data_IF_587233945695
#
_entry.id   IF_587233945695
#
_cell.length_a   1.000
_cell.length_b   1.000
_cell.length_c   1.000
_cell.angle_alpha   90.00
_cell.angle_beta   90.00
_cell.angle_gamma   90.00
#
_symmetry.space_group_name_H-M   'P 1'
#
loop_
_entity.id
_entity.type
_entity.pdbx_description
1 polymer ?
#
# COMPACT_ATOMS: atom_id res chain seq x y z
N UNK A 1 -19.99 14.78 -2.76
CA UNK A 1 -18.64 14.84 -2.96
C UNK A 1 -18.21 12.65 -2.73
N UNK A 2 -17.69 12.59 -3.12
CA UNK A 2 -17.26 11.01 -3.50
C UNK A 2 -16.29 10.65 -2.22
N UNK A 3 -16.07 9.56 -1.53
CA UNK A 3 -15.08 9.64 -0.54
C UNK A 3 -14.52 8.63 -1.10
N UNK A 4 -12.91 9.10 -1.07
CA UNK A 4 -12.43 7.47 -1.79
C UNK A 4 -11.29 7.43 -0.69
N UNK A 5 -10.91 6.04 -0.46
CA UNK A 5 -10.59 5.34 0.72
C UNK A 5 -9.19 4.48 0.10
N UNK A 6 -7.65 5.14 0.15
CA UNK A 6 -6.63 4.59 -1.15
C UNK A 6 -5.78 3.63 0.43
N UNK A 7 -5.54 1.96 0.00
CA UNK A 7 -4.75 1.47 0.65
C UNK A 7 -3.48 1.29 -0.47
N UNK A 8 -2.17 2.30 0.36
CA UNK A 8 -1.41 2.34 -0.75
C UNK A 8 0.14 1.01 0.18
N UNK A 9 0.79 0.38 -0.71
CA UNK A 9 1.17 -0.88 -0.21
C UNK A 9 2.71 -1.39 -1.69
N UNK A 10 3.41 -2.26 -1.19
CA UNK A 10 4.28 -3.01 -1.75
C UNK A 10 5.59 -2.63 -1.07
N UNK A 11 7.00 -3.47 -0.97
CA UNK A 11 8.04 -3.54 -0.59
C UNK A 11 8.35 -2.64 -0.19
N UNK A 12 9.56 -2.30 0.72
CA UNK A 12 10.28 -1.64 1.55
C UNK A 12 10.84 -0.84 0.38
N UNK A 13 11.17 0.38 0.40
CA UNK A 13 12.23 1.16 -0.36
C UNK A 13 11.67 1.27 -1.75
N UNK A 14 10.09 1.22 -1.96
CA UNK A 14 10.02 1.09 -3.55
C UNK A 14 9.11 2.65 -3.39
N UNK A 15 9.13 3.58 -2.69
CA UNK A 15 8.42 4.86 -2.71
C UNK A 15 7.29 5.46 -2.39
N UNK A 16 6.71 4.47 -1.38
CA UNK A 16 5.41 4.52 -0.96
C UNK A 16 4.59 5.79 0.16
N UNK A 17 6.41 6.26 0.64
CA UNK A 17 5.59 7.67 1.44
C UNK A 17 6.10 8.61 0.55
N UNK A 18 7.00 8.48 -0.22
CA UNK A 18 7.06 9.57 -1.06
C UNK A 18 5.62 10.08 -1.73
N UNK A 19 5.40 8.77 -2.35
CA UNK A 19 4.20 8.69 -3.43
C UNK A 19 2.75 9.56 -2.39
N UNK A 20 2.65 8.85 -1.10
CA UNK A 20 1.58 9.62 -0.19
C UNK A 20 1.69 10.98 -0.09
N UNK A 21 2.94 11.39 0.33
CA UNK A 21 3.74 13.19 0.58
C UNK A 21 3.38 13.52 -0.71
N UNK A 22 3.82 13.52 -1.64
CA UNK A 22 3.73 14.37 -3.23
C UNK A 22 1.85 14.15 -3.31
N UNK A 23 0.91 13.20 -3.01
CA UNK A 23 -0.17 13.59 -2.97
C UNK A 23 -0.97 14.38 -2.00
N UNK A 24 -0.55 14.30 -1.09
CA UNK A 24 -1.25 14.78 -0.08
C UNK A 24 -0.67 16.08 0.06
N UNK A 25 0.40 16.26 -0.27
CA UNK A 25 1.33 17.59 0.07
C UNK A 25 2.29 17.82 1.75
N UNK A 26 2.05 16.81 1.96
CA UNK A 26 2.56 16.38 3.38
C UNK A 26 4.00 16.08 3.28
N UNK A 27 4.75 16.34 4.11
CA UNK A 27 6.09 15.85 4.70
C UNK A 27 5.96 14.97 5.46
N UNK A 28 6.21 13.76 5.48
CA UNK A 28 6.44 12.87 6.43
C UNK A 28 8.04 12.45 5.83
N UNK A 29 8.77 12.27 7.24
CA UNK A 29 9.96 11.56 7.19
C UNK A 29 10.41 10.62 5.79
N UNK A 30 11.12 10.47 4.70
CA UNK A 30 11.19 9.91 3.90
C UNK A 30 13.12 9.02 4.04
N UNK A 31 13.41 7.96 4.06
CA UNK A 31 14.66 7.62 4.19
C UNK A 31 15.33 6.92 2.87
N UNK A 32 16.41 6.62 2.62
CA UNK A 32 17.12 6.09 1.37
C UNK A 32 17.99 5.47 1.96
N UNK A 33 18.03 5.39 3.66
CA UNK A 33 18.91 3.88 4.63
C UNK A 33 18.46 2.61 4.25
N UNK A 34 19.27 1.99 4.30
CA UNK A 34 19.04 0.47 4.28
C UNK A 34 17.84 -0.09 5.09
N UNK A 35 17.63 0.49 6.14
CA UNK A 35 16.43 0.26 7.17
C UNK A 35 14.90 0.83 6.90
N UNK A 36 14.27 0.35 7.26
CA UNK A 36 13.03 0.97 6.60
C UNK A 36 12.43 1.70 8.07
N UNK A 37 11.76 3.42 7.48
CA UNK A 37 11.24 4.29 8.68
C UNK A 37 10.14 3.83 9.52
N UNK A 38 9.38 3.36 8.49
CA UNK A 38 7.50 3.25 8.49
C UNK A 38 7.31 2.18 9.39
N UNK A 39 7.78 2.50 10.93
CA UNK A 39 7.19 1.01 12.02
C UNK A 39 5.47 0.85 12.12
N UNK A 40 4.94 2.08 11.41
CA UNK A 40 3.54 1.62 11.91
C UNK A 40 2.79 2.25 10.41
N UNK A 41 1.69 1.62 9.77
CA UNK A 41 0.63 2.09 8.93
C UNK A 41 0.03 3.28 9.03
N UNK A 42 0.02 4.10 8.51
CA UNK A 42 -0.34 5.91 8.75
C UNK A 42 -1.37 6.49 7.80
N UNK A 43 -2.27 6.45 8.68
CA UNK A 43 -3.79 7.63 7.96
C UNK A 43 -3.36 8.75 7.75
N UNK A 44 -2.99 9.25 6.75
CA UNK A 44 -2.76 10.68 6.15
C UNK A 44 -4.00 11.13 6.70
N UNK A 45 -4.01 12.54 6.96
CA UNK A 45 -5.20 13.63 6.73
C UNK A 45 -5.83 13.80 5.33
N UNK A 46 -7.22 13.83 5.24
CA UNK A 46 -7.91 13.53 3.73
C UNK A 46 -7.93 15.02 3.63
N UNK A 47 -7.59 15.13 2.15
CA UNK A 47 -7.41 15.94 1.43
C UNK A 47 -8.81 16.28 0.39
N UNK A 48 -9.37 17.36 -0.31
CA UNK A 48 -10.35 17.75 -1.67
C UNK A 48 -9.43 17.93 -2.56
N UNK A 49 -10.68 17.27 -3.64
CA UNK A 49 -10.38 17.92 -5.09
C UNK A 49 -11.57 18.38 -5.27
N UNK A 50 -11.83 18.61 -6.22
CA UNK A 50 -13.64 19.42 -6.80
C UNK A 50 -14.17 18.78 -6.33
N UNK A 51 -14.54 17.35 -6.72
CA UNK A 51 -15.77 16.09 -6.43
C UNK A 51 -15.35 15.18 -5.60
N UNK A 52 -14.17 14.99 -5.11
CA UNK A 52 -13.73 13.77 -3.83
C UNK A 52 -13.06 14.21 -2.47
N UNK A 53 -13.47 13.59 -1.52
CA UNK A 53 -12.49 13.63 -0.50
C UNK A 53 -11.51 12.16 -0.46
N UNK A 54 -10.42 12.88 -0.26
CA UNK A 54 -9.55 11.22 -0.23
C UNK A 54 -8.36 11.32 0.57
N UNK A 55 -8.91 9.95 1.20
CA UNK A 55 -8.24 9.26 2.61
C UNK A 55 -6.98 8.18 1.97
N UNK A 56 -6.11 8.81 2.14
CA UNK A 56 -4.60 7.40 1.76
C UNK A 56 -3.97 7.08 3.43
N UNK A 57 -3.97 5.62 2.95
CA UNK A 57 -3.20 4.82 4.42
C UNK A 57 -2.59 4.30 3.57
N UNK A 58 -1.10 4.51 4.49
CA UNK A 58 0.30 4.08 3.85
C UNK A 58 0.95 2.92 4.75
N UNK A 59 0.92 1.96 4.07
CA UNK A 59 1.34 0.17 4.64
C UNK A 59 2.76 0.64 5.20
N UNK A 60 2.97 -0.15 6.61
CA UNK A 60 4.50 -0.46 6.42
C UNK A 60 5.09 -2.14 5.41
N UNK A 61 6.15 -1.79 4.85
CA UNK A 61 6.41 -3.16 3.88
C UNK A 61 6.16 -4.30 4.49
N UNK A 62 5.57 -5.35 4.47
CA UNK A 62 5.45 -6.46 4.87
C UNK A 62 6.43 -7.28 5.12
N UNK A 63 7.72 -7.20 4.04
CA UNK A 63 8.82 -8.09 4.03
C UNK A 63 9.83 -7.60 5.10
N UNK A 64 9.73 -6.09 5.87
CA UNK A 64 10.51 -5.74 6.99
C UNK A 64 10.67 -7.18 8.16
N UNK A 65 9.51 -7.67 8.15
CA UNK A 65 8.74 -8.62 9.16
C UNK A 65 9.57 -9.96 9.27
N UNK A 66 9.48 -10.72 7.35
CA UNK A 66 9.68 -11.85 7.43
C UNK A 66 11.25 -12.07 7.23
N UNK A 67 12.29 -10.65 6.98
CA UNK A 67 13.48 -11.28 6.91
C UNK A 67 14.00 -11.10 8.66
N UNK A 68 13.03 -11.34 9.00
CA UNK A 68 13.34 -11.95 11.19
C UNK A 68 14.05 -10.66 11.81
N UNK A 69 13.94 -9.21 11.10
CA UNK A 69 14.35 -7.87 11.50
C UNK A 69 13.32 -7.46 12.86
N UNK A 70 11.81 -7.78 12.08
CA UNK A 70 11.16 -7.70 13.73
C UNK A 70 10.70 -8.41 14.31
N UNK A 71 10.31 -8.64 15.38
CA UNK A 71 9.72 -9.68 16.12
C UNK A 71 8.49 -9.89 15.58
N UNK A 72 7.87 -11.17 15.66
CA UNK A 72 6.25 -11.58 15.33
C UNK A 72 5.62 -11.31 15.80
N UNK A 73 5.78 -10.46 17.62
CA UNK A 73 4.78 -9.69 18.17
C UNK A 73 4.40 -8.38 17.41
N UNK A 74 5.06 -7.75 16.49
CA UNK A 74 5.09 -6.36 16.01
C UNK A 74 4.81 -6.64 14.65
N UNK A 75 4.79 -7.81 13.82
CA UNK A 75 4.01 -7.66 13.11
C UNK A 75 2.89 -7.89 13.42
N UNK A 76 2.02 -8.72 14.36
CA UNK A 76 0.79 -9.09 14.43
C UNK A 76 -0.14 -7.01 15.18
N UNK A 77 0.72 -6.67 15.91
CA UNK A 77 0.42 -5.24 16.07
C UNK A 77 0.09 -4.26 14.55
N UNK A 78 0.80 -4.79 13.74
CA UNK A 78 1.23 -3.79 12.34
C UNK A 78 -0.26 -4.44 11.68
N UNK A 79 -0.67 -5.04 11.91
CA UNK A 79 -1.75 -5.73 10.75
C UNK A 79 -3.42 -5.70 11.85
N UNK A 80 -3.14 -5.82 13.23
CA UNK A 80 -4.05 -5.23 13.87
C UNK A 80 -4.47 -3.63 13.61
N UNK A 81 -3.05 -2.39 13.59
CA UNK A 81 -3.26 -1.36 13.20
C UNK A 81 -3.51 -0.80 11.88
N UNK A 82 -3.41 -1.48 11.00
CA UNK A 82 -3.65 -1.72 9.53
C UNK A 82 -5.70 -1.76 9.69
N UNK A 83 -5.69 -2.99 10.13
CA UNK A 83 -7.19 -3.26 10.01
C UNK A 83 -8.44 -2.46 10.65
N UNK A 84 -7.63 -1.99 11.80
CA UNK A 84 -8.44 -0.83 12.45
C UNK A 84 -8.92 0.44 11.49
N UNK A 85 -7.74 1.30 11.16
CA UNK A 85 -7.49 1.82 9.91
C UNK A 85 -8.67 1.93 8.50
N UNK A 86 -8.73 -0.06 8.29
CA UNK A 86 -9.20 -0.07 7.02
C UNK A 86 -10.91 -0.63 8.09
N UNK A 87 -11.59 -0.17 9.28
CA UNK A 87 -12.73 -0.31 9.69
C UNK A 87 -13.73 0.12 8.71
N UNK A 88 -13.81 1.19 7.98
CA UNK A 88 -14.41 2.39 6.78
C UNK A 88 -14.34 1.28 5.56
N UNK A 89 -13.53 0.49 5.44
CA UNK A 89 -13.17 -0.13 3.78
C UNK A 89 -11.94 0.45 3.13
N UNK A 90 -11.96 0.17 1.96
CA UNK A 90 -11.02 0.29 0.89
C UNK A 90 -12.32 0.68 -0.08
N UNK A 91 -11.50 2.01 -1.35
CA UNK A 91 -12.33 2.26 -2.48
C UNK A 91 -11.05 1.91 -3.62
N UNK A 92 -10.14 1.65 -3.57
CA UNK A 92 -8.73 1.65 -4.49
C UNK A 92 -7.66 1.07 -3.22
N UNK A 93 -6.90 0.00 -3.74
CA UNK A 93 -5.62 -0.52 -3.60
C UNK A 93 -4.74 0.23 -4.42
N UNK A 94 -3.22 0.93 -3.86
CA UNK A 94 -2.46 1.14 -4.87
C UNK A 94 -0.85 0.49 -4.21
N UNK A 95 -0.97 -0.56 -5.60
CA UNK A 95 0.55 -1.08 -5.13
C UNK A 95 1.44 -0.16 -5.65
N UNK A 96 3.13 -0.51 -5.03
CA UNK A 96 3.72 0.95 -5.55
C UNK A 96 4.97 0.23 -5.80
N UNK A 97 5.77 0.00 -7.02
CA UNK A 97 7.19 -0.98 -7.16
C UNK A 97 8.19 -0.08 -7.69
N UNK A 98 9.36 0.15 -7.71
CA UNK A 98 10.22 0.83 -8.21
C UNK A 98 10.52 0.21 -9.87
N UNK A 99 10.91 1.06 -10.85
CA UNK A 99 10.89 0.59 -12.37
C UNK A 99 11.89 -0.49 -12.53
N UNK A 100 12.26 -1.80 -11.87
CA UNK A 100 13.18 -2.66 -11.46
C UNK A 100 12.64 -3.94 -12.55
N UNK A 101 12.98 -5.24 -12.19
CA UNK A 101 12.73 -6.67 -12.27
C UNK A 101 11.80 -6.70 -11.12
N UNK A 102 10.40 -7.43 -11.75
CA UNK A 102 9.52 -7.82 -10.79
C UNK A 102 10.37 -8.61 -9.28
N UNK A 103 9.89 -8.58 -8.36
CA UNK A 103 10.35 -9.38 -7.15
C UNK A 103 9.59 -10.09 -6.81
N UNK A 104 10.61 -11.18 -5.92
CA UNK A 104 9.32 -12.03 -5.06
C UNK A 104 8.74 -11.42 -3.77
N UNK A 105 9.27 -10.25 -3.29
CA UNK A 105 8.53 -9.82 -2.22
C UNK A 105 6.76 -9.01 -3.14
N UNK A 106 7.22 -8.61 -4.46
CA UNK A 106 5.87 -7.97 -5.50
C UNK A 106 5.01 -8.55 -5.20
N UNK A 107 5.09 -10.37 -5.96
CA UNK A 107 3.72 -10.75 -5.41
C UNK A 107 3.48 -11.57 -4.35
N UNK A 108 4.15 -11.51 -3.17
CA UNK A 108 3.62 -11.97 -1.72
C UNK A 108 2.86 -10.83 -1.94
N UNK A 109 3.29 -9.71 -1.71
CA UNK A 109 2.45 -8.07 -1.50
C UNK A 109 1.04 -8.08 -2.23
N UNK A 110 1.21 -8.12 -3.86
CA UNK A 110 -0.26 -8.59 -4.53
C UNK A 110 -0.76 -9.69 -3.84
N UNK A 111 -0.37 -10.92 -3.60
CA UNK A 111 -0.95 -12.07 -3.09
C UNK A 111 -1.90 -11.77 -1.76
N UNK A 112 -0.70 -10.87 -0.83
CA UNK A 112 -1.87 -10.86 0.51
C UNK A 112 -2.44 -9.47 0.10
N UNK A 113 -2.46 -8.47 -0.55
CA UNK A 113 -3.29 -7.77 0.02
C UNK A 113 -4.62 -7.72 -1.55
N UNK A 114 -4.55 -8.34 -2.18
CA UNK A 114 -5.45 -8.26 -2.81
C UNK A 114 -6.02 -9.55 -3.42
N UNK A 115 -5.22 -10.58 -3.18
CA UNK A 115 -5.72 -11.73 -3.31
C UNK A 115 -6.73 -12.34 -1.97
N UNK A 116 -5.91 -12.10 -0.90
CA UNK A 116 -6.39 -12.63 0.20
C UNK A 116 -6.89 -11.78 1.23
N UNK A 117 -6.28 -10.88 1.43
CA UNK A 117 -7.01 -10.18 2.71
C UNK A 117 -8.28 -9.42 1.91
N UNK A 118 -8.52 -8.56 0.15
CA UNK A 118 -9.24 -8.34 -0.25
C UNK A 118 -9.93 -9.00 -1.16
N UNK A 119 -9.54 -10.26 -1.08
CA UNK A 119 -10.32 -11.39 -1.98
C UNK A 119 -10.41 -11.07 -3.44
N UNK A 120 -9.87 -9.82 -4.43
CA UNK A 120 -9.95 -9.37 -5.66
C UNK A 120 -11.27 -8.51 -5.79
N UNK A 121 -12.02 -8.19 -4.52
CA UNK A 121 -12.88 -7.59 -4.04
C UNK A 121 -13.49 -5.82 -4.35
N UNK A 122 -11.47 -5.50 -4.41
CA UNK A 122 -11.28 -3.99 -4.34
C UNK A 122 -10.18 -3.52 -5.82
N UNK A 123 -10.74 -3.23 -6.55
CA UNK A 123 -9.52 -3.10 -7.40
C UNK A 123 -7.95 -2.22 -7.31
N UNK A 124 -7.30 -2.26 -8.03
CA UNK A 124 -5.98 -2.22 -7.44
C UNK A 124 -5.37 -1.76 -9.49
N UNK A 125 -4.45 -0.73 -8.83
CA UNK A 125 -3.25 0.19 -9.61
C UNK A 125 -2.54 -0.18 -9.62
N UNK A 126 -1.31 -0.39 -10.60
CA UNK A 126 0.16 -0.12 -10.01
C UNK A 126 0.40 1.55 -10.39
N UNK A 127 0.96 1.47 -9.23
CA UNK A 127 2.49 3.22 -9.23
C UNK A 127 3.96 2.48 -9.57
N UNK A 128 4.43 3.20 -10.90
CA UNK A 128 6.07 2.47 -10.85
C UNK A 128 6.64 3.57 -10.68
N UNK A 129 7.49 4.13 -9.84
CA UNK A 129 8.35 4.55 -9.18
C UNK A 129 9.43 4.61 -10.02
N UNK A 130 10.65 5.49 -9.75
CA UNK A 130 11.89 5.36 -10.40
C UNK A 130 11.90 5.63 -12.15
N UNK A 131 10.66 6.37 -12.27
CA UNK A 131 10.94 6.43 -13.89
C UNK A 131 11.50 7.66 -14.21
N UNK A 132 12.24 8.68 -13.29
CA UNK A 132 12.49 9.83 -13.94
C UNK A 132 14.15 9.96 -14.88
N UNK A 133 14.42 8.75 -15.04
CA UNK A 133 15.78 8.03 -16.39
C UNK A 133 15.05 7.79 -17.39
N UNK A 134 14.01 7.64 -17.54
CA UNK A 134 13.25 7.38 -18.71
C UNK A 134 12.53 8.34 -19.77
N UNK A 135 12.54 8.28 -20.67
CA UNK A 135 12.40 9.47 -21.83
C UNK A 135 11.21 8.86 -23.12
N UNK A 136 9.98 9.13 -23.29
CA UNK A 136 9.25 9.97 -22.43
C UNK A 136 8.90 8.82 -20.74
N UNK A 137 8.31 9.18 -19.84
CA UNK A 137 8.46 8.68 -18.89
C UNK A 137 7.61 7.62 -18.64
N UNK A 138 6.67 7.66 -19.88
CA UNK A 138 5.46 5.97 -19.92
C UNK A 138 6.54 5.19 -20.20
N UNK A 139 7.96 5.24 -20.85
CA UNK A 139 8.47 4.44 -21.78
C UNK A 139 8.91 2.93 -20.56
N UNK A 140 9.24 3.14 -19.53
CA UNK A 140 9.44 1.47 -18.88
C UNK A 140 7.65 1.03 -18.89
N UNK A 141 7.18 1.40 -18.39
CA UNK A 141 6.00 0.98 -18.70
C UNK A 141 5.62 0.04 -19.45
N UNK A 142 5.57 1.03 -20.89
CA UNK A 142 5.37 0.52 -22.37
C UNK A 142 5.87 -0.42 -22.32
N UNK A 143 7.19 -0.59 -22.21
CA UNK A 143 8.07 -1.90 -22.75
C UNK A 143 7.72 -3.34 -21.98
N UNK A 144 7.31 -3.00 -20.67
CA UNK A 144 7.16 -4.03 -19.31
C UNK A 144 5.61 -4.30 -19.05
N UNK A 145 5.01 -4.00 -20.04
CA UNK A 145 3.37 -3.96 -19.46
C UNK A 145 2.99 -5.66 -19.50
N UNK A 146 3.06 -6.26 -20.74
CA UNK A 146 3.28 -7.87 -20.74
C UNK A 146 3.74 -8.58 -19.50
N UNK A 147 4.77 -8.19 -18.82
CA UNK A 147 5.15 -8.86 -17.74
C UNK A 147 4.14 -8.63 -16.35
N UNK A 148 3.31 -7.79 -16.39
CA UNK A 148 2.50 -7.50 -15.16
C UNK A 148 1.21 -7.95 -15.62
N UNK A 149 0.98 -8.54 -17.05
CA UNK A 149 -0.36 -8.89 -17.35
C UNK A 149 -1.04 -10.14 -16.61
N UNK A 150 -0.26 -10.63 -15.82
CA UNK A 150 -0.32 -11.94 -15.15
C UNK A 150 -1.46 -11.19 -13.64
N UNK A 151 -1.31 -10.05 -12.92
CA UNK A 151 -1.96 -9.30 -12.20
C UNK A 151 -2.93 -8.59 -12.76
N UNK A 152 -4.16 -8.51 -12.16
CA UNK A 152 -5.23 -7.62 -12.27
C UNK A 152 -5.15 -6.28 -12.12
N UNK A 153 -4.02 -5.78 -12.80
CA UNK A 153 -4.22 -4.02 -12.58
C UNK A 153 -4.83 -3.31 -13.57
N UNK A 154 -5.53 -2.40 -12.91
CA UNK A 154 -6.40 -1.41 -13.98
C UNK A 154 -5.95 -0.53 -14.52
N UNK A 155 -4.65 -0.53 -14.48
CA UNK A 155 -4.03 0.42 -14.60
C UNK A 155 -2.43 0.12 -14.24
N UNK A 156 -1.36 0.82 -14.98
CA UNK A 156 -0.12 1.17 -14.35
C UNK A 156 0.37 2.31 -14.68
N UNK A 157 0.57 3.22 -13.39
CA UNK A 157 1.00 4.65 -13.48
C UNK A 157 2.31 5.08 -13.59
N UNK A 158 3.22 5.37 -14.76
CA UNK A 158 4.72 5.61 -14.96
C UNK A 158 4.72 6.93 -13.51
N UNK A 159 5.89 6.73 -12.76
CA UNK A 159 5.68 8.00 -11.75
C UNK A 159 7.06 8.34 -11.03
N UNK A 160 7.73 9.76 -11.32
CA UNK A 160 8.86 9.94 -10.09
C UNK A 160 8.57 10.36 -8.91
N UNK A 161 8.83 10.21 -7.79
CA UNK A 161 8.85 10.61 -6.42
C UNK A 161 10.02 10.63 -5.68
N UNK A 162 11.21 10.69 -6.53
CA UNK A 162 12.45 10.93 -5.95
C UNK A 162 12.15 12.02 -5.26
N UNK A 163 12.81 11.64 -3.89
CA UNK A 163 12.66 12.66 -2.74
C UNK A 163 13.92 12.66 -1.38
N UNK A 164 14.18 13.88 -1.30
CA UNK A 164 15.46 13.51 0.01
C UNK A 164 16.79 13.68 -1.25
N UNK A 165 18.03 13.81 -0.57
CA UNK A 165 19.60 14.14 -1.12
C UNK A 165 19.14 15.50 -1.81
N UNK A 166 20.71 15.22 -2.56
CA UNK A 166 21.14 16.77 -3.11
C UNK A 166 19.99 16.98 -4.43
N UNK A 167 19.68 15.64 -5.40
CA UNK A 167 18.86 15.86 -6.77
C UNK A 167 17.28 16.23 -6.52
N UNK A 168 17.05 16.71 -5.10
CA UNK A 168 15.46 16.54 -4.83
C UNK A 168 14.69 17.71 -5.71
N UNK A 169 15.61 18.99 -5.74
CA UNK A 169 15.04 20.12 -6.39
C UNK A 169 15.07 19.56 -7.96
N UNK A 170 15.99 18.83 -8.42
CA UNK A 170 16.01 18.66 -9.56
C UNK A 170 14.61 17.57 -10.23
N UNK A 171 14.18 16.82 -9.46
CA UNK A 171 12.81 15.82 -9.64
C UNK A 171 12.10 16.60 -9.22
N UNK A 172 12.00 17.65 -8.88
CA UNK A 172 10.73 18.51 -8.32
C UNK A 172 9.93 18.83 -9.09
N UNK A 173 9.93 19.04 -10.98
CA UNK A 173 9.39 19.56 -12.11
C UNK A 173 8.50 17.71 -12.05
N UNK A 174 9.23 16.89 -12.23
CA UNK A 174 8.72 15.72 -12.85
C UNK A 174 7.68 14.75 -11.81
N UNK A 175 7.82 15.27 -10.30
CA UNK A 175 7.20 15.04 -8.94
C UNK A 175 5.65 15.54 -9.14
N UNK A 176 5.66 16.44 -9.60
CA UNK A 176 4.57 17.38 -9.87
C UNK A 176 3.59 16.89 -10.97
N UNK A 177 4.55 16.30 -12.25
CA UNK A 177 4.07 16.10 -13.26
C UNK A 177 3.77 14.75 -13.45
N UNK A 178 3.90 13.90 -12.22
CA UNK A 178 3.57 12.55 -11.71
C UNK A 178 2.23 12.64 -10.67
N UNK A 179 1.88 13.80 -10.40
CA UNK A 179 0.92 13.50 -9.61
C UNK A 179 -0.38 13.78 -9.84
N UNK A 180 -0.75 14.01 -11.28
CA UNK A 180 -1.92 14.41 -11.70
C UNK A 180 -2.69 13.07 -12.32
N UNK A 181 -1.59 12.28 -13.26
CA UNK A 181 -1.52 11.70 -13.84
C UNK A 181 -2.44 10.46 -12.45
N UNK A 182 -1.46 10.14 -11.80
CA UNK A 182 -1.68 8.98 -10.34
C UNK A 182 -2.98 9.60 -9.98
N UNK A 183 -3.58 10.68 -9.44
CA UNK A 183 -4.49 11.67 -9.17
C UNK A 183 -5.91 11.17 -9.75
N UNK A 184 -5.98 11.18 -11.10
CA UNK A 184 -6.59 10.86 -11.90
C UNK A 184 -6.53 9.58 -12.41
N UNK A 185 -5.87 8.58 -12.34
CA UNK A 185 -6.14 7.09 -12.20
C UNK A 185 -6.74 6.56 -10.79
N UNK A 186 -6.62 7.52 -9.52
CA UNK A 186 -6.77 6.76 -8.18
C UNK A 186 -8.24 7.36 -8.14
N UNK A 187 -9.10 8.57 -8.39
CA UNK A 187 -10.28 8.74 -8.97
C UNK A 187 -11.17 8.21 -9.85
N UNK A 188 -10.43 7.54 -11.44
CA UNK A 188 -11.00 7.11 -12.10
C UNK A 188 -11.44 5.40 -11.85
N UNK A 189 -10.11 5.03 -10.90
CA UNK A 189 -10.26 3.33 -10.84
C UNK A 189 -11.32 2.65 -9.92
N UNK A 190 -11.23 3.74 -8.53
CA UNK A 190 -11.84 3.55 -7.30
C UNK A 190 -13.54 2.96 -7.41
N UNK A 191 -13.88 2.61 -6.58
CA UNK A 191 -15.20 2.00 -6.13
C UNK A 191 -16.06 3.51 -5.83
N UNK A 192 -16.98 3.50 -6.17
CA UNK A 192 -18.40 5.04 -5.29
C UNK A 192 -18.01 4.75 -4.02
N UNK A 193 -18.21 3.16 -3.55
CA UNK A 193 -18.22 3.43 -2.17
C UNK A 193 -17.39 2.87 -1.24
N UNK A 194 -16.37 2.89 -0.44
CA UNK A 194 -15.29 2.12 0.57
C UNK A 194 -16.26 0.65 0.58
N UNK A 195 -15.46 -0.48 -0.02
CA UNK A 195 -15.94 -1.68 0.20
C UNK A 195 -15.10 -2.09 1.44
N UNK A 196 -16.17 -2.65 2.58
CA UNK A 196 -15.30 -3.14 4.04
C UNK A 196 -14.75 -4.43 3.57
N UNK A 197 -13.58 -4.55 4.41
CA UNK A 197 -13.05 -5.91 4.41
C UNK A 197 -13.43 -7.12 5.74
N UNK A 198 -14.93 -6.65 6.72
CA UNK A 198 -15.37 -7.22 7.72
C UNK A 198 -16.67 -6.94 7.96
N UNK A 199 -17.66 -7.64 8.34
CA UNK A 199 -19.28 -7.08 8.66
C UNK A 199 -19.06 -5.99 9.68
N UNK A 200 -19.37 -5.15 9.66
CA UNK A 200 -19.28 -4.14 11.37
C UNK A 200 -21.12 -5.00 12.06
N UNK A 201 -20.63 -4.87 13.14
CA UNK A 201 -21.03 -5.44 13.97
C UNK A 201 -20.67 -5.66 15.60
N UNK A 202 -20.06 -6.81 15.34
CA UNK A 202 -19.16 -7.57 16.95
C UNK A 202 -17.95 -7.43 16.79
N UNK A 203 -17.22 -7.65 17.88
CA UNK A 203 -15.99 -7.94 18.55
C UNK A 203 -15.24 -9.24 17.96
N UNK A 204 -16.52 -9.83 18.23
CA UNK A 204 -16.38 -11.54 17.30
C UNK A 204 -16.14 -11.64 15.93
N UNK A 205 -16.65 -10.76 14.71
CA UNK A 205 -16.49 -10.59 13.50
C UNK A 205 -15.11 -10.33 13.21
N UNK A 206 -14.96 -9.34 13.66
CA UNK A 206 -13.33 -8.42 13.87
C UNK A 206 -12.14 -9.59 13.79
N UNK A 207 -12.32 -10.11 15.10
CA UNK A 207 -11.42 -10.94 15.70
C UNK A 207 -11.74 -12.39 14.40
N UNK A 208 -12.45 -12.90 14.32
CA UNK A 208 -12.45 -14.19 13.08
C UNK A 208 -11.89 -13.01 11.73
N UNK A 209 -12.14 -12.12 11.64
CA UNK A 209 -11.72 -11.68 10.41
C UNK A 209 -10.28 -11.10 10.56
N UNK A 210 -9.55 -11.27 11.57
CA UNK A 210 -8.22 -10.55 11.56
C UNK A 210 -7.99 -12.51 11.62
N UNK A 211 -7.91 -13.49 12.27
CA UNK A 211 -7.58 -14.67 12.33
C UNK A 211 -7.45 -14.85 11.22
N UNK A 212 -8.12 -15.01 10.25
CA UNK A 212 -8.38 -15.64 8.69
C UNK A 212 -6.88 -14.72 8.45
N UNK A 213 -6.92 -12.98 8.16
CA UNK A 213 -5.95 -12.45 7.65
C UNK A 213 -4.72 -12.57 8.14
N UNK A 214 -4.70 -12.94 9.32
CA UNK A 214 -3.20 -13.22 9.80
C UNK A 214 -2.98 -14.69 9.40
N UNK A 215 -3.77 -15.33 9.63
CA UNK A 215 -3.43 -17.20 8.56
C UNK A 215 -2.60 -16.96 7.31
N UNK A 216 -3.53 -15.94 6.64
CA UNK A 216 -3.34 -15.83 5.26
C UNK A 216 -1.52 -15.15 5.05
N UNK A 217 -1.39 -14.32 5.83
CA UNK A 217 -0.06 -13.45 5.69
C UNK A 217 1.10 -14.62 6.45
N UNK A 218 0.72 -15.15 7.00
CA UNK A 218 1.52 -16.23 7.35
C UNK A 218 1.79 -17.38 6.38
N UNK A 219 0.58 -17.38 5.79
CA UNK A 219 0.70 -18.81 4.43
C UNK A 219 1.43 -18.28 3.55
N UNK A 220 1.22 -16.84 2.92
CA UNK A 220 1.83 -15.88 2.02
C UNK A 220 3.41 -15.63 2.00
N UNK A 221 3.77 -15.15 3.41
CA UNK A 221 4.74 -15.13 3.56
C UNK A 221 6.20 -15.92 4.42
N UNK A 222 5.43 -17.06 4.45
CA UNK A 222 6.47 -17.89 5.12
C UNK A 222 6.73 -17.58 7.01
N UNK A 223 5.89 -16.62 6.92
CA UNK A 223 6.25 -16.17 8.28
C UNK A 223 6.42 -16.91 9.58
N UNK A 224 7.41 -17.39 10.70
CA UNK A 224 7.60 -17.94 11.74
C UNK A 224 6.02 -18.06 12.62
N UNK A 225 5.47 -19.06 12.43
CA UNK A 225 4.06 -19.18 13.49
C UNK A 225 4.62 -19.31 14.71
N UNK A 226 4.25 -18.89 15.39
CA UNK A 226 4.07 -19.22 17.21
C UNK A 226 1.98 -19.15 17.36
N UNK A 227 2.21 -20.37 18.17
CA UNK A 227 0.61 -20.49 18.96
C UNK A 227 0.33 -19.21 19.92
N UNK A 228 1.48 -18.77 20.48
CA UNK A 228 1.31 -17.37 21.37
C UNK A 228 0.72 -16.00 20.37
N UNK A 229 0.71 -16.14 19.17
CA UNK A 229 0.00 -14.84 18.76
C UNK A 229 -1.44 -15.45 18.29
N UNK A 230 -2.00 -16.67 18.11
CA UNK A 230 -2.76 -16.88 18.09
C UNK A 230 -3.59 -16.50 19.13
N UNK A 231 -3.16 -16.55 20.08
CA UNK A 231 -3.82 -16.50 21.73
C UNK A 231 -3.70 -14.65 21.92
N UNK A 232 -2.83 -14.09 21.55
CA UNK A 232 -3.12 -12.04 21.87
C UNK A 232 -4.27 -11.78 20.52
N UNK A 233 -4.14 -12.55 19.62
CA UNK A 233 -5.31 -12.20 18.03
C UNK A 233 -6.42 -12.36 18.78
N UNK A 234 -6.80 -13.64 19.55
CA UNK A 234 -8.34 -14.05 20.29
C UNK A 234 -8.65 -13.52 21.37
N UNK A 235 -7.32 -12.86 22.27
CA UNK A 235 -8.01 -11.54 22.96
C UNK A 235 -7.87 -10.24 22.79
N UNK A 236 -7.56 -9.74 21.82
CA UNK A 236 -7.13 -8.45 21.26
C UNK A 236 -9.57 -8.39 21.29
N UNK A 237 -9.74 -7.44 22.01
CA UNK A 237 -11.00 -6.54 21.79
C UNK A 237 -10.61 -4.78 20.99
N UNK A 238 -11.59 -4.79 19.84
CA UNK A 238 -11.11 -3.45 19.42
C UNK A 238 -11.81 -1.97 20.33
N UNK A 239 -11.13 -1.15 20.32
CA UNK A 239 -11.46 -0.05 21.18
C UNK A 239 -13.12 0.74 20.16
#
# INVERSE_FOLDING_TARGET
>A
MRNIRVLVFGATGTGKTSLCNTLTGRKRPTDNGARGITAKSHLYPAFQTDDCRIEIIDTVGLHESSQGTVPAEQAVVELIDLLEKARDGFSLLVQVTRASRITKEHDEDYKFFVEKMTQGNIPVILAVTGCENEYPMTSWVDRNQEAFSRFAYKELVPTCFASGGPMEEFFAPLRLQSREPLLGSIIHNALVEPRKLYGTGTSSSFNQSLTRIWNEFVAVTAYPYTQVMLHKLNAYVPL
#
